data_IF_753012969506
#
_entry.id   IF_753012969506
#
_cell.length_a   1.000
_cell.length_b   1.000
_cell.length_c   1.000
_cell.angle_alpha   90.00
_cell.angle_beta   90.00
_cell.angle_gamma   90.00
#
_symmetry.space_group_name_H-M   'P 1'
#
loop_
_entity.id
_entity.type
_entity.pdbx_description
1 polymer ?
#
# COMPACT_ATOMS: atom_id res chain seq x y z
N UNK A 1 10.86 21.57 -12.91
CA UNK A 1 9.70 20.71 -12.92
C UNK A 1 9.97 19.20 -12.18
N UNK A 2 11.17 19.44 -11.35
CA UNK A 2 11.52 18.44 -10.86
C UNK A 2 11.67 18.41 -9.23
N UNK A 3 10.50 18.90 -8.78
CA UNK A 3 11.39 18.31 -7.44
C UNK A 3 10.37 17.99 -6.11
N UNK A 4 10.65 17.62 -5.00
CA UNK A 4 9.64 16.68 -4.05
C UNK A 4 8.72 15.17 -4.96
N UNK A 5 9.55 14.12 -4.91
CA UNK A 5 8.91 12.60 -4.22
C UNK A 5 10.68 12.10 -3.31
N UNK A 6 10.76 12.71 -2.69
CA UNK A 6 11.52 12.25 -1.32
C UNK A 6 11.04 13.13 0.22
N UNK A 7 9.81 13.09 0.42
CA UNK A 7 9.45 13.20 2.35
C UNK A 7 8.25 11.77 2.88
N UNK A 8 9.09 11.07 3.22
CA UNK A 8 8.19 10.27 5.01
C UNK A 8 6.96 9.36 3.82
N UNK A 9 7.58 7.85 4.42
CA UNK A 9 6.26 7.29 5.00
C UNK A 9 5.33 7.45 5.34
N UNK A 10 4.89 8.63 5.80
CA UNK A 10 3.89 8.88 6.43
C UNK A 10 2.66 9.71 5.35
N UNK A 11 2.72 9.83 4.52
CA UNK A 11 1.49 10.56 3.74
C UNK A 11 0.99 9.18 3.01
N UNK A 12 1.17 8.24 2.94
CA UNK A 12 -0.07 6.90 3.24
C UNK A 12 -1.23 6.94 3.71
N UNK A 13 -1.88 8.04 4.41
CA UNK A 13 -2.67 7.87 5.06
C UNK A 13 -4.09 9.52 4.48
N UNK A 14 -3.05 10.37 4.11
CA UNK A 14 -3.60 11.42 3.73
C UNK A 14 -4.60 11.81 1.93
N UNK A 15 -4.48 11.23 1.44
CA UNK A 15 -4.73 11.18 0.42
C UNK A 15 -5.10 9.41 -0.87
N UNK A 16 -5.95 9.07 -0.12
CA UNK A 16 -6.15 7.38 -0.63
C UNK A 16 -7.52 8.22 -1.03
N UNK A 17 -7.74 8.49 -2.06
CA UNK A 17 -9.02 8.40 -3.16
C UNK A 17 -9.70 7.88 -3.12
N UNK A 18 -10.72 7.49 -1.97
CA UNK A 18 -11.87 7.53 -2.05
C UNK A 18 -12.78 7.94 -2.64
N UNK A 19 -14.00 7.02 -3.51
CA UNK A 19 -14.42 7.83 -4.60
C UNK A 19 -14.92 9.00 -3.84
N UNK A 20 -14.46 10.16 -4.39
CA UNK A 20 -15.26 11.38 -4.01
C UNK A 20 -16.60 11.95 -4.36
N UNK A 21 -17.25 12.04 -3.35
CA UNK A 21 -18.81 12.80 -3.36
C UNK A 21 -19.89 11.86 -2.46
N UNK A 22 -19.26 11.11 -1.50
CA UNK A 22 -20.43 10.21 -0.56
C UNK A 22 -19.78 10.49 1.20
N UNK A 23 -19.24 11.60 1.12
CA UNK A 23 -18.75 12.38 2.69
C UNK A 23 -19.70 13.39 2.73
N UNK A 24 -21.12 13.11 3.44
CA UNK A 24 -21.56 14.63 3.38
C UNK A 24 -21.25 15.48 4.08
N UNK A 25 -20.89 16.82 4.76
CA UNK A 25 -19.86 17.80 5.43
C UNK A 25 -19.92 17.31 6.88
N UNK A 26 -21.02 15.90 7.33
CA UNK A 26 -20.66 15.32 8.32
C UNK A 26 -20.30 13.94 8.99
N UNK A 27 -19.48 13.68 7.88
CA UNK A 27 -19.33 12.11 7.41
C UNK A 27 -20.46 11.21 8.11
N UNK A 28 -21.59 11.40 7.28
CA UNK A 28 -22.87 10.37 7.95
C UNK A 28 -23.44 9.88 6.28
N UNK A 29 -23.65 9.09 6.29
CA UNK A 29 -24.77 8.11 4.95
C UNK A 29 -26.30 8.50 5.53
N UNK A 30 -27.19 9.41 4.58
CA UNK A 30 -28.40 9.78 4.38
C UNK A 30 -29.61 8.76 4.93
N UNK A 31 -29.15 7.43 4.30
CA UNK A 31 -29.95 5.89 4.16
C UNK A 31 -28.89 4.89 3.86
N UNK A 32 -29.27 3.67 4.90
CA UNK A 32 -28.63 2.38 4.70
C UNK A 32 -28.30 2.10 3.36
N UNK A 33 -29.20 2.83 2.13
CA UNK A 33 -29.24 1.69 0.85
C UNK A 33 -27.70 2.80 0.46
N UNK A 34 -27.63 3.97 0.96
CA UNK A 34 -26.35 4.76 0.26
C UNK A 34 -24.86 4.56 1.34
N UNK A 35 -24.96 3.78 2.38
CA UNK A 35 -23.87 2.81 3.03
C UNK A 35 -23.53 1.64 2.31
N UNK A 36 -24.29 1.04 1.48
CA UNK A 36 -24.28 -0.57 1.09
C UNK A 36 -23.47 0.37 -0.08
N UNK A 37 -24.47 1.46 -1.05
CA UNK A 37 -23.47 1.48 -2.35
C UNK A 37 -22.18 2.16 -2.25
N UNK A 38 -21.65 2.36 -1.78
CA UNK A 38 -20.39 3.26 -0.94
C UNK A 38 -19.73 1.81 -0.46
N UNK A 39 -19.77 1.28 0.71
CA UNK A 39 -19.23 -0.23 0.71
C UNK A 39 -18.84 -1.01 -0.21
N UNK A 40 -19.85 -1.33 -1.80
CA UNK A 40 -19.56 -2.21 -2.63
C UNK A 40 -18.61 -1.13 -3.77
N UNK A 41 -18.75 -0.05 -3.88
CA UNK A 41 -18.15 1.25 -4.56
C UNK A 41 -16.25 1.13 -3.89
N UNK A 42 -16.18 1.32 -2.21
CA UNK A 42 -15.23 0.75 -1.45
C UNK A 42 -14.15 -0.34 -1.63
N UNK A 43 -15.14 -1.45 -1.93
CA UNK A 43 -14.68 -2.76 -2.02
C UNK A 43 -13.79 -3.09 -3.26
N UNK A 44 -14.83 -2.66 -4.30
CA UNK A 44 -14.41 -3.01 -5.39
C UNK A 44 -12.95 -1.89 -5.58
N UNK A 45 -13.17 -0.71 -5.74
CA UNK A 45 -11.55 -0.11 -5.51
C UNK A 45 -10.91 -0.34 -4.66
N UNK A 46 -10.89 -0.93 -3.42
CA UNK A 46 -10.06 -1.35 -2.78
C UNK A 46 -9.08 -2.83 -3.31
N UNK A 47 -9.88 -3.55 -3.30
CA UNK A 47 -8.97 -5.00 -4.33
C UNK A 47 -9.11 -4.55 -5.54
N UNK A 48 -9.16 -4.16 -6.16
CA UNK A 48 -8.75 -3.82 -7.88
C UNK A 48 -8.18 -2.75 -8.29
N UNK A 49 -8.39 -1.70 -7.34
CA UNK A 49 -7.89 -0.05 -8.48
C UNK A 49 -7.11 0.55 -6.91
N UNK A 50 -6.90 0.67 -5.75
CA UNK A 50 -5.92 0.57 -4.86
C UNK A 50 -4.90 -0.04 -4.70
N UNK A 51 -3.57 0.81 -5.02
CA UNK A 51 -2.54 0.18 -4.73
C UNK A 51 -1.57 -0.03 -3.31
N UNK A 52 -1.68 -0.90 -2.49
CA UNK A 52 -0.94 -0.15 -1.08
C UNK A 52 0.38 -0.25 -1.80
N UNK A 53 1.32 0.26 -0.38
CA UNK A 53 2.45 0.58 -0.30
C UNK A 53 3.24 -0.82 0.39
N UNK A 54 2.59 -0.94 1.24
CA UNK A 54 3.12 -2.03 2.50
C UNK A 54 3.36 -3.42 1.69
N UNK A 55 2.48 -3.76 0.41
CA UNK A 55 2.83 -4.92 -0.01
C UNK A 55 3.23 -4.67 -1.27
N UNK A 56 3.98 -3.62 -1.70
CA UNK A 56 4.86 -2.98 -2.91
C UNK A 56 4.12 -2.53 -3.98
N UNK A 57 3.26 -1.59 -3.90
CA UNK A 57 2.54 -0.70 -4.72
C UNK A 57 1.39 -2.02 -5.79
N UNK A 58 0.83 -3.31 -5.51
CA UNK A 58 -0.16 -4.27 -5.99
C UNK A 58 -1.08 -3.91 -5.55
N UNK A 59 -2.37 -4.58 -6.11
CA UNK A 59 -3.60 -4.77 -5.60
C UNK A 59 -3.89 -5.69 -4.55
N UNK A 60 -4.50 -5.79 -3.40
CA UNK A 60 -4.67 -7.08 -2.97
C UNK A 60 -5.42 -8.15 -3.69
N UNK A 61 -5.94 -7.79 -5.08
CA UNK A 61 -6.58 -8.49 -5.78
C UNK A 61 -5.49 -9.39 -6.13
N UNK A 62 -4.35 -8.93 -7.00
CA UNK A 62 -3.19 -9.25 -7.57
C UNK A 62 -1.96 -10.13 -6.71
N UNK A 63 -1.98 -9.18 -5.14
CA UNK A 63 -1.45 -10.06 -4.54
C UNK A 63 -1.83 -11.50 -4.30
N UNK A 64 -3.59 -11.75 -3.85
CA UNK A 64 -4.02 -12.96 -3.50
C UNK A 64 -4.18 -13.74 -5.02
N UNK A 65 -4.20 -13.23 -6.28
CA UNK A 65 -4.17 -14.47 -7.26
C UNK A 65 -2.38 -14.36 -7.47
N UNK A 66 -1.28 -14.38 -7.17
CA UNK A 66 -0.35 -14.39 -7.61
C UNK A 66 0.72 -13.73 -8.17
N UNK A 67 -0.16 -12.74 -8.91
CA UNK A 67 0.06 -11.92 -10.12
C UNK A 67 1.21 -10.68 -9.40
N UNK A 68 0.97 -10.63 -8.08
CA UNK A 68 2.29 -9.41 -7.68
C UNK A 68 3.50 -9.88 -7.74
N UNK A 69 3.54 -11.33 -7.65
CA UNK A 69 5.53 -11.47 -7.67
C UNK A 69 5.86 -11.03 -9.32
N UNK A 70 5.36 -11.40 -10.53
CA UNK A 70 5.39 -10.87 -12.18
C UNK A 70 5.92 -9.91 -11.56
N UNK A 71 4.71 -8.41 -11.50
CA UNK A 71 4.99 -7.22 -11.18
C UNK A 71 5.94 -6.94 -10.82
N UNK A 72 6.05 -7.42 -9.51
CA UNK A 72 7.67 -6.98 -9.03
C UNK A 72 9.10 -7.59 -9.06
N UNK A 73 9.23 -8.62 -9.92
CA UNK A 73 10.17 -9.17 -10.76
C UNK A 73 10.21 -7.96 -11.52
N UNK A 74 9.13 -7.58 -12.60
CA UNK A 74 9.40 -6.33 -13.57
C UNK A 74 9.52 -5.50 -13.39
N UNK A 75 9.24 -4.78 -12.33
CA UNK A 75 10.18 -3.72 -11.46
C UNK A 75 11.26 -3.57 -10.89
N UNK A 76 11.69 -4.63 -10.63
CA UNK A 76 13.41 -4.58 -10.12
C UNK A 76 14.25 -4.74 -11.35
N UNK A 77 14.21 -5.20 -12.75
CA UNK A 77 14.35 -4.85 -13.75
C UNK A 77 14.34 -3.22 -14.46
N UNK A 78 13.24 -3.02 -14.12
CA UNK A 78 12.87 -1.25 -14.47
C UNK A 78 13.98 -0.56 -13.69
N UNK A 79 14.04 -0.85 -12.86
CA UNK A 79 14.81 0.03 -11.50
C UNK A 79 16.22 -0.01 -11.59
N UNK A 80 16.76 -1.19 -12.70
CA UNK A 80 18.16 -1.72 -12.16
C UNK A 80 18.56 -1.01 -13.72
N UNK A 81 17.74 -1.48 -14.95
CA UNK A 81 18.20 -0.07 -15.87
C UNK A 81 18.13 1.00 -16.11
N UNK A 82 17.30 1.75 -15.23
CA UNK A 82 16.59 3.01 -14.74
C UNK A 82 18.14 3.73 -14.36
N UNK A 83 18.52 2.74 -13.00
CA UNK A 83 19.96 3.19 -12.29
C UNK A 83 21.28 3.09 -12.90
N UNK A 84 21.49 1.84 -14.30
CA UNK A 84 22.23 1.61 -14.86
C UNK A 84 22.84 2.65 -15.67
N UNK A 85 21.75 3.02 -16.22
CA UNK A 85 21.84 4.70 -17.40
C UNK A 85 21.90 5.82 -16.95
N UNK A 86 21.15 5.97 -15.47
CA UNK A 86 21.37 7.23 -14.48
C UNK A 86 22.48 7.15 -13.47
N UNK A 87 23.09 6.74 -12.96
CA UNK A 87 23.54 6.97 -11.86
C UNK A 87 23.54 7.71 -10.84
N UNK A 88 24.21 8.65 -11.34
CA UNK A 88 23.75 10.21 -10.52
C UNK A 88 22.41 10.51 -10.31
N UNK A 89 21.91 10.40 -10.45
CA UNK A 89 20.40 10.47 -9.76
C UNK A 89 19.61 9.90 -8.58
N UNK A 90 20.18 8.61 -8.64
CA UNK A 90 19.81 7.53 -7.35
C UNK A 90 21.40 7.70 -6.13
N UNK A 91 20.72 8.73 -5.21
CA UNK A 91 21.63 8.64 -3.90
C UNK A 91 21.74 7.90 -3.17
N UNK A 92 20.77 6.69 -3.09
CA UNK A 92 20.13 5.71 -2.13
C UNK A 92 20.39 4.68 -3.51
N UNK A 93 20.10 3.34 -1.80
CA UNK A 93 19.69 1.89 -2.66
C UNK A 93 18.34 2.35 -3.50
N UNK A 94 17.67 1.26 -4.68
CA UNK A 94 16.67 0.84 -5.00
C UNK A 94 15.50 0.38 -4.40
N UNK A 95 14.56 1.08 -3.77
CA UNK A 95 13.56 -0.33 -3.49
C UNK A 95 13.38 -1.56 -3.72
N UNK A 96 13.55 -2.25 -3.09
CA UNK A 96 13.78 -4.05 -3.31
C UNK A 96 12.58 -4.62 -3.60
N UNK A 97 11.29 -3.85 -4.05
CA UNK A 97 10.16 -4.78 -4.58
C UNK A 97 9.75 -6.12 -4.37
N UNK A 98 10.16 -6.57 -2.99
CA UNK A 98 9.80 -7.57 -2.36
C UNK A 98 8.61 -7.56 -1.60
N UNK A 99 7.79 -8.53 -1.56
CA UNK A 99 6.38 -8.71 -0.34
C UNK A 99 6.95 -9.40 0.67
N UNK A 100 6.33 -8.92 2.00
CA UNK A 100 6.37 -9.81 3.01
C UNK A 100 5.91 -10.79 3.22
N UNK A 101 6.65 -11.50 3.18
CA UNK A 101 6.32 -13.20 3.40
C UNK A 101 5.09 -13.55 4.00
N UNK A 102 5.39 -12.66 5.43
CA UNK A 102 3.82 -12.27 6.50
C UNK A 102 3.52 -11.68 6.67
N UNK A 103 2.05 -11.29 6.97
CA UNK A 103 1.73 -9.67 7.30
C UNK A 103 0.41 -10.44 8.24
N UNK A 104 0.38 -9.72 9.87
CA UNK A 104 -0.56 -9.88 10.97
C UNK A 104 -1.44 -8.62 10.72
N UNK A 105 -2.91 -9.16 10.75
CA UNK A 105 -3.95 -7.97 10.86
C UNK A 105 -4.29 -7.25 12.26
N UNK A 106 -3.80 -8.12 13.37
CA UNK A 106 -3.87 -7.75 14.53
C UNK A 106 -3.07 -8.56 15.46
N UNK A 107 -1.57 -7.97 15.14
CA UNK A 107 -0.78 -9.12 16.36
C UNK A 107 -0.67 -8.41 17.46
N UNK A 108 -1.53 -9.87 18.29
CA UNK A 108 -1.37 -9.85 19.43
C UNK A 108 -0.07 -9.65 20.34
N UNK A 109 0.28 -8.85 21.16
CA UNK A 109 1.25 -8.27 21.59
C UNK A 109 2.21 -9.57 22.04
N UNK A 110 3.96 -9.35 21.63
CA UNK A 110 4.45 -10.40 21.87
C UNK A 110 4.47 -10.44 23.36
N UNK A 111 4.47 -11.27 23.85
CA UNK A 111 4.51 -11.65 25.61
C UNK A 111 5.60 -11.16 25.62
N UNK A 112 5.71 -9.83 26.82
CA UNK A 112 6.94 -9.97 27.27
C UNK A 112 7.34 -10.81 27.84
N UNK A 113 8.27 -12.08 27.89
CA UNK A 113 8.92 -13.13 28.00
C UNK A 113 9.72 -12.42 29.14
N UNK A 114 8.96 -11.94 30.39
CA UNK A 114 9.58 -11.89 31.88
C UNK A 114 9.22 -13.36 32.56
N UNK A 115 10.90 -14.17 32.12
CA UNK A 115 10.76 -15.32 32.87
C UNK A 115 12.53 -15.30 32.71
N UNK A 116 13.15 -14.54 33.67
CA UNK A 116 14.76 -15.12 34.33
C UNK A 116 13.67 -15.45 35.75
N UNK A 117 13.48 -16.54 36.40
CA UNK A 117 13.38 -17.18 37.67
C UNK A 117 14.59 -17.26 37.99
N UNK A 118 15.39 -17.21 39.08
CA UNK A 118 15.91 -18.02 40.29
C UNK A 118 16.20 -16.83 41.35
#
# INVERSE_FOLDING_TARGET
LCSRVFKSDSLCTANCMIPSGIWGEDHRFETMQAAIDWMERFQEYYNHSHRHSAIGYVTPAQRRTGESEAILAKRRLTYAVARAKHPERWSRHTRPWTQPEKVALNPRDKQKTGQDAA
#
